data_IF_824640113809
#
_entry.id   IF_824640113809
#
_cell.length_a   1.000
_cell.length_b   1.000
_cell.length_c   1.000
_cell.angle_alpha   90.00
_cell.angle_beta   90.00
_cell.angle_gamma   90.00
#
_symmetry.space_group_name_H-M   'P 1'
#
loop_
_entity.id
_entity.type
_entity.pdbx_description
1 polymer ?
#
# COMPACT_ATOMS: atom_id res chain seq x y z
N UNK A 1 4.52 -18.80 22.93
CA UNK A 1 4.24 -17.65 23.51
C UNK A 1 4.71 -16.90 22.07
N UNK A 2 4.26 -15.32 21.65
CA UNK A 2 4.56 -14.46 21.14
C UNK A 2 5.81 -14.36 20.14
N UNK A 3 6.38 -14.74 19.21
CA UNK A 3 7.73 -14.27 18.80
C UNK A 3 7.69 -12.37 18.35
N UNK A 4 8.89 -12.27 18.84
CA UNK A 4 9.46 -10.53 19.22
C UNK A 4 10.68 -10.97 18.01
N UNK A 5 10.02 -9.56 17.51
CA UNK A 5 11.08 -8.82 16.14
C UNK A 5 11.70 -7.60 16.91
N UNK A 6 13.04 -7.41 16.90
CA UNK A 6 13.31 -6.29 16.82
C UNK A 6 13.89 -5.79 15.85
N UNK A 7 13.86 -4.71 14.77
CA UNK A 7 14.84 -4.44 13.58
C UNK A 7 15.79 -2.69 14.88
N UNK A 8 16.85 -2.67 13.82
CA UNK A 8 17.25 -1.89 14.26
C UNK A 8 17.74 -0.70 12.69
N UNK A 9 17.68 -1.22 11.68
CA UNK A 9 18.06 -0.54 10.66
C UNK A 9 16.58 0.19 10.31
N UNK A 10 16.46 1.34 9.40
CA UNK A 10 15.32 1.97 9.46
C UNK A 10 15.42 3.50 9.55
N UNK A 11 14.40 3.96 9.44
CA UNK A 11 14.05 5.40 9.47
C UNK A 11 12.78 6.13 9.72
N UNK A 12 12.51 6.58 10.60
CA UNK A 12 10.92 7.15 10.85
C UNK A 12 11.30 8.57 10.33
N UNK A 13 10.59 8.81 9.46
CA UNK A 13 10.78 10.39 8.78
C UNK A 13 9.25 11.23 10.15
N UNK A 14 9.70 12.78 10.93
CA UNK A 14 9.16 13.19 10.90
C UNK A 14 8.07 14.22 10.58
N UNK A 15 7.59 13.99 9.50
CA UNK A 15 6.48 14.32 8.83
C UNK A 15 5.16 15.26 9.08
N UNK A 16 4.99 16.54 9.53
CA UNK A 16 3.86 17.56 9.88
C UNK A 16 2.46 16.73 9.09
N UNK A 17 1.40 17.07 10.11
CA UNK A 17 0.15 17.50 9.29
C UNK A 17 -0.22 15.97 9.85
N UNK A 18 0.07 15.19 11.20
CA UNK A 18 -1.03 13.93 11.33
C UNK A 18 -2.36 14.17 11.44
N UNK A 19 -3.13 13.23 11.16
CA UNK A 19 -4.55 13.44 11.42
C UNK A 19 -4.94 12.89 12.37
N UNK A 20 -5.32 13.37 13.52
CA UNK A 20 -6.34 12.96 14.61
C UNK A 20 -7.90 13.05 14.78
N UNK A 21 -8.37 12.99 16.29
CA UNK A 21 -9.44 12.57 16.32
C UNK A 21 -10.28 11.34 15.83
N UNK A 22 -11.65 11.32 15.93
CA UNK A 22 -12.52 10.37 15.54
C UNK A 22 -12.84 10.42 13.97
N UNK A 23 -13.06 9.33 12.97
CA UNK A 23 -13.61 9.66 11.57
C UNK A 23 -14.47 9.98 11.15
N UNK A 24 -14.49 11.05 10.21
CA UNK A 24 -15.92 11.79 10.05
C UNK A 24 -16.26 10.25 8.89
N UNK A 25 -17.39 10.23 8.09
CA UNK A 25 -18.10 9.90 7.42
C UNK A 25 -18.19 10.89 6.03
N UNK A 26 -17.64 10.14 5.25
CA UNK A 26 -17.92 10.77 3.53
C UNK A 26 -18.65 10.13 2.97
N UNK A 27 -19.76 10.38 2.02
CA UNK A 27 -20.30 9.37 1.14
C UNK A 27 -19.47 10.28 -0.51
N UNK A 28 -19.30 9.60 -0.96
CA UNK A 28 -18.36 10.66 -2.23
C UNK A 28 -19.67 10.40 -3.65
N UNK A 29 -19.62 11.49 -4.23
CA UNK A 29 -20.17 11.25 -5.34
C UNK A 29 -20.50 10.04 -6.57
N UNK A 30 -18.90 9.75 -6.61
CA UNK A 30 -18.28 9.09 -7.49
C UNK A 30 -17.25 8.18 -6.92
N UNK A 31 -17.38 7.11 -7.42
CA UNK A 31 -16.83 5.86 -7.21
C UNK A 31 -15.65 5.68 -8.52
N UNK A 32 -14.35 4.96 -8.52
CA UNK A 32 -13.57 5.19 -9.45
C UNK A 32 -12.96 3.54 -9.01
N UNK A 33 -12.93 2.63 -9.76
CA UNK A 33 -11.75 1.60 -9.38
C UNK A 33 -11.02 1.21 -10.46
N UNK A 34 -9.55 1.49 -10.16
CA UNK A 34 -8.83 1.51 -11.01
C UNK A 34 -7.77 -0.07 -11.15
N UNK A 35 -8.13 -0.83 -12.13
CA UNK A 35 -7.71 -2.12 -12.58
C UNK A 35 -6.09 -2.28 -12.37
N UNK A 36 -5.05 -0.91 -12.41
CA UNK A 36 -3.69 -1.16 -12.18
C UNK A 36 -3.13 -1.49 -10.96
N UNK A 37 -4.40 -0.87 -10.09
CA UNK A 37 -4.10 -1.13 -8.52
C UNK A 37 -3.90 -3.19 -8.21
N UNK A 38 -3.88 -3.73 -9.02
CA UNK A 38 -4.27 -4.89 -8.65
C UNK A 38 -3.17 -5.64 -9.83
N UNK A 39 -1.79 -5.53 -9.80
CA UNK A 39 -0.81 -6.20 -10.32
C UNK A 39 -0.96 -7.82 -10.83
N UNK A 40 -0.38 -8.13 -11.83
CA UNK A 40 -0.36 -9.86 -12.13
C UNK A 40 -0.94 -10.42 -12.90
N UNK A 41 -1.92 -9.22 -12.73
CA UNK A 41 -3.19 -10.11 -14.35
C UNK A 41 -3.14 -8.78 -15.45
N UNK A 42 -4.14 -9.14 -16.65
CA UNK A 42 -4.57 -8.57 -17.59
C UNK A 42 -6.24 -8.24 -17.05
N UNK A 43 -6.47 -7.34 -16.93
CA UNK A 43 -7.74 -6.90 -16.53
C UNK A 43 -9.04 -6.79 -17.49
N UNK A 44 -10.18 -7.60 -17.87
CA UNK A 44 -10.94 -7.07 -19.01
C UNK A 44 -12.84 -6.43 -17.95
N UNK A 45 -13.05 -5.41 -18.89
CA UNK A 45 -14.04 -4.57 -18.10
C UNK A 45 -15.27 -5.66 -18.65
N UNK A 46 -16.39 -5.83 -17.20
CA UNK A 46 -17.48 -6.35 -18.03
C UNK A 46 -18.27 -5.81 -17.99
N UNK A 47 -18.33 -4.23 -17.57
CA UNK A 47 -20.05 -3.40 -17.98
C UNK A 47 -19.12 -2.29 -18.96
N UNK A 48 -21.03 -1.88 -18.98
CA UNK A 48 -20.69 -0.43 -19.83
C UNK A 48 -20.97 0.90 -19.38
N UNK A 49 -20.81 1.52 -19.71
CA UNK A 49 -21.84 3.08 -19.20
C UNK A 49 -23.10 3.18 -19.58
N UNK A 50 -24.40 3.10 -18.43
CA UNK A 50 -25.37 3.01 -18.29
C UNK A 50 -25.76 1.90 -17.51
N UNK A 51 -24.90 0.65 -17.71
CA UNK A 51 -25.28 -0.53 -16.69
C UNK A 51 -25.66 -0.07 -15.38
N UNK A 52 -26.41 -0.46 -14.57
CA UNK A 52 -27.09 -0.72 -12.92
C UNK A 52 -26.24 -1.69 -12.09
N UNK A 53 -25.94 -1.30 -11.23
CA UNK A 53 -24.13 -2.31 -10.94
C UNK A 53 -25.11 -2.44 -8.88
N UNK A 54 -25.42 -3.38 -8.82
CA UNK A 54 -25.06 -3.29 -6.98
C UNK A 54 -23.70 -3.60 -6.37
N UNK A 55 -23.53 -2.65 -5.25
CA UNK A 55 -22.32 -3.34 -4.05
C UNK A 55 -22.37 -5.61 -4.23
N UNK A 56 -20.37 -5.41 -5.01
CA UNK A 56 -19.75 -6.47 -5.07
C UNK A 56 -20.74 -7.31 -6.19
N UNK A 57 -20.83 -6.36 -7.26
CA UNK A 57 -21.34 -6.25 -8.59
C UNK A 57 -19.90 -6.71 -9.46
N UNK A 58 -19.44 -7.66 -10.53
CA UNK A 58 -18.49 -7.52 -11.07
C UNK A 58 -17.99 -6.19 -12.04
N UNK A 59 -17.24 -5.19 -11.61
CA UNK A 59 -16.67 -4.47 -13.04
C UNK A 59 -15.61 -5.02 -13.81
N UNK A 60 -14.73 -5.87 -13.07
CA UNK A 60 -13.72 -6.20 -14.31
C UNK A 60 -13.57 -8.17 -13.78
N UNK A 61 -12.64 -9.20 -14.56
CA UNK A 61 -12.19 -10.30 -14.45
C UNK A 61 -11.52 -10.06 -14.90
N UNK A 62 -10.42 -11.20 -14.46
CA UNK A 62 -8.58 -11.44 -15.19
C UNK A 62 -8.63 -12.08 -15.93
N UNK A 63 -8.36 -12.08 -16.93
CA UNK A 63 -8.61 -12.43 -18.40
C UNK A 63 -7.63 -13.94 -18.14
N UNK A 64 -7.01 -14.08 -17.76
CA UNK A 64 -6.33 -15.49 -17.49
C UNK A 64 -6.90 -16.32 -16.31
N UNK A 65 -7.73 -15.47 -14.82
CA UNK A 65 -8.12 -16.80 -14.09
C UNK A 65 -9.81 -15.68 -14.13
N UNK A 66 -10.55 -16.21 -14.72
CA UNK A 66 -12.03 -15.43 -15.18
C UNK A 66 -12.59 -15.44 -13.60
N UNK A 67 -12.27 -16.08 -12.51
CA UNK A 67 -13.12 -16.23 -11.34
C UNK A 67 -12.77 -15.14 -10.70
N UNK A 68 -11.45 -14.39 -10.60
CA UNK A 68 -10.97 -13.75 -9.95
C UNK A 68 -11.81 -12.39 -10.19
N UNK A 69 -12.34 -11.46 -9.95
CA UNK A 69 -13.15 -10.19 -10.03
C UNK A 69 -12.41 -8.88 -9.08
N UNK A 70 -12.40 -8.04 -9.67
CA UNK A 70 -13.21 -6.53 -9.29
C UNK A 70 -14.25 -5.85 -9.43
N UNK A 71 -15.15 -5.86 -8.14
CA UNK A 71 -16.26 -5.44 -7.93
C UNK A 71 -16.66 -3.91 -7.77
N UNK A 72 -17.53 -3.61 -7.98
CA UNK A 72 -18.07 -2.23 -7.00
C UNK A 72 -18.16 -2.19 -6.17
N UNK A 73 -17.97 -1.24 -5.21
CA UNK A 73 -17.80 -1.18 -3.45
C UNK A 73 -19.11 -0.54 -3.29
N UNK A 74 -20.06 0.39 -4.21
CA UNK A 74 -21.52 0.68 -3.99
C UNK A 74 -22.39 -0.17 -5.23
N UNK A 75 -23.70 0.26 -4.40
CA UNK A 75 -25.01 0.16 -5.93
C UNK A 75 -24.69 1.15 -6.80
N UNK A 76 -25.15 1.50 -7.89
CA UNK A 76 -25.46 2.91 -8.27
C UNK A 76 -25.62 2.19 -9.89
N UNK A 77 -25.17 3.57 -11.00
CA UNK A 77 -24.81 3.58 -12.07
C UNK A 77 -23.61 3.70 -12.59
N UNK A 78 -22.77 2.68 -13.28
CA UNK A 78 -21.67 2.93 -14.38
C UNK A 78 -21.77 4.60 -14.97
N UNK A 79 -21.13 5.18 -14.58
CA UNK A 79 -21.10 6.48 -15.36
C UNK A 79 -20.02 6.43 -16.72
N UNK A 80 -19.03 6.20 -16.41
CA UNK A 80 -17.75 6.11 -17.21
C UNK A 80 -17.10 4.85 -17.40
N UNK A 81 -16.43 4.36 -18.32
CA UNK A 81 -15.35 3.41 -18.75
C UNK A 81 -13.75 4.57 -18.97
N UNK A 82 -13.09 5.04 -17.78
CA UNK A 82 -12.06 6.20 -18.23
C UNK A 82 -10.71 5.30 -18.73
N UNK A 83 -10.14 6.10 -20.45
CA UNK A 83 -8.91 5.42 -20.90
C UNK A 83 -8.14 6.24 -21.06
N UNK A 84 -7.03 5.94 -21.05
CA UNK A 84 -5.47 6.57 -21.55
C UNK A 84 -4.97 5.68 -22.80
N UNK A 85 -4.23 6.43 -22.80
CA UNK A 85 -3.11 5.82 -24.01
C UNK A 85 -3.31 4.16 -24.46
N UNK A 86 -3.40 3.65 -25.98
CA UNK A 86 -3.39 2.40 -26.40
C UNK A 86 -4.78 1.69 -25.40
N UNK A 87 -5.89 2.51 -25.70
CA UNK A 87 -6.91 2.19 -24.69
C UNK A 87 -6.77 1.43 -24.04
N UNK A 88 -5.94 1.75 -22.89
CA UNK A 88 -5.79 1.24 -21.32
C UNK A 88 -6.42 1.78 -20.62
N UNK A 89 -7.35 0.99 -19.68
CA UNK A 89 -8.26 1.39 -18.96
C UNK A 89 -8.13 1.49 -17.35
N UNK A 90 -7.86 3.30 -17.68
CA UNK A 90 -7.74 3.62 -16.29
C UNK A 90 -8.58 3.24 -14.86
N UNK A 91 -9.89 3.77 -15.21
CA UNK A 91 -10.44 3.44 -14.26
C UNK A 91 -12.00 3.35 -14.95
N UNK A 92 -12.76 2.21 -14.17
CA UNK A 92 -14.47 2.30 -14.52
C UNK A 92 -14.74 2.88 -13.44
N UNK A 93 -15.98 4.12 -13.50
CA UNK A 93 -16.70 5.21 -12.16
C UNK A 93 -18.15 4.64 -12.16
N UNK A 94 -18.49 4.65 -11.33
CA UNK A 94 -19.83 4.34 -10.30
C UNK A 94 -20.58 5.51 -10.12
N UNK A 95 -21.66 5.74 -10.14
CA UNK A 95 -22.05 6.60 -9.35
C UNK A 95 -23.29 6.33 -8.44
N UNK A 96 -22.73 6.49 -7.22
CA UNK A 96 -23.67 5.53 -6.12
C UNK A 96 -24.98 6.28 -6.28
N UNK A 97 -25.93 5.22 -6.43
CA UNK A 97 -27.31 5.00 -5.99
C UNK A 97 -28.05 3.34 -5.52
N UNK A 98 -29.03 3.32 -4.61
CA UNK A 98 -29.35 2.62 -4.10
C UNK A 98 -28.65 0.89 -2.92
N UNK A 99 -29.32 0.41 -2.67
CA UNK A 99 -28.86 -0.06 -1.69
C UNK A 99 -28.75 -1.73 -1.85
N UNK A 100 -28.86 -1.94 -3.11
CA UNK A 100 -28.71 -3.71 -3.73
C UNK A 100 -26.98 -4.18 -3.69
N UNK A 101 -27.03 -5.33 -3.25
CA UNK A 101 -25.96 -5.94 -2.35
C UNK A 101 -25.79 -7.55 -3.10
N UNK A 102 -24.94 -8.00 -3.84
CA UNK A 102 -24.95 -9.11 -3.71
C UNK A 102 -24.55 -9.70 -3.12
N UNK A 103 -25.03 -10.82 -2.59
CA UNK A 103 -24.59 -12.42 -1.45
C UNK A 103 -23.93 -13.52 -1.97
N UNK A 104 -22.66 -13.32 -1.67
CA UNK A 104 -21.85 -14.97 -1.66
C UNK A 104 -22.13 -16.10 -1.47
N UNK A 105 -22.92 -16.97 -1.99
CA UNK A 105 -23.38 -18.08 -1.38
C UNK A 105 -22.27 -19.42 -1.17
N UNK A 106 -21.52 -19.36 -2.47
CA UNK A 106 -20.71 -20.82 -2.60
C UNK A 106 -20.29 -21.06 -0.73
N UNK A 107 -20.11 -22.52 -1.09
CA UNK A 107 -19.51 -23.24 0.19
C UNK A 107 -18.11 -22.75 0.78
N UNK A 108 -17.26 -22.93 -0.49
CA UNK A 108 -15.91 -22.56 -0.87
C UNK A 108 -15.45 -21.17 -0.59
N UNK A 109 -14.65 -20.77 0.56
CA UNK A 109 -14.03 -19.60 1.01
C UNK A 109 -13.29 -19.25 -0.31
N UNK A 110 -12.69 -19.71 -0.91
CA UNK A 110 -11.51 -19.35 -1.48
C UNK A 110 -12.42 -18.49 -2.96
N UNK A 111 -13.65 -19.13 -3.24
CA UNK A 111 -14.56 -19.21 -4.55
C UNK A 111 -15.03 -17.87 -3.80
N UNK A 112 -15.62 -17.86 -2.34
CA UNK A 112 -16.24 -16.14 -2.31
C UNK A 112 -15.38 -15.73 -2.15
N UNK A 113 -13.88 -15.50 -2.15
CA UNK A 113 -13.07 -14.44 -1.81
C UNK A 113 -12.66 -13.93 -3.67
N UNK A 114 -13.12 -14.89 -4.36
CA UNK A 114 -12.46 -14.45 -6.08
C UNK A 114 -13.66 -13.63 -6.70
N UNK A 115 -14.97 -14.16 -6.07
CA UNK A 115 -16.07 -13.54 -6.74
C UNK A 115 -16.24 -12.03 -6.03
N UNK A 116 -15.78 -11.80 -4.60
CA UNK A 116 -15.90 -10.77 -4.06
C UNK A 116 -14.82 -9.73 -4.45
N UNK A 117 -14.01 -9.90 -4.84
CA UNK A 117 -12.68 -9.04 -5.07
C UNK A 117 -11.93 -8.76 -4.15
N UNK A 118 -12.14 -9.55 -2.58
CA UNK A 118 -11.08 -9.92 -2.11
C UNK A 118 -10.08 -10.74 -2.13
N UNK A 119 -9.99 -11.62 -2.77
CA UNK A 119 -8.77 -12.34 -3.92
C UNK A 119 -7.72 -11.20 -4.14
N UNK A 120 -8.45 -10.44 -5.17
CA UNK A 120 -7.66 -9.71 -5.48
C UNK A 120 -7.16 -8.41 -5.06
N UNK A 121 -7.40 -8.49 -3.24
CA UNK A 121 -6.96 -7.84 -2.12
C UNK A 121 -5.50 -8.21 -1.26
N UNK A 122 -5.42 -9.75 -1.52
CA UNK A 122 -4.03 -9.88 -1.23
C UNK A 122 -3.02 -10.06 -2.48
N UNK A 123 -1.83 -10.18 -1.57
CA UNK A 123 -0.46 -10.45 -2.82
C UNK A 123 0.11 -11.20 -2.23
N UNK A 124 0.71 -12.08 -3.23
CA UNK A 124 1.43 -13.55 -3.18
C UNK A 124 2.95 -13.06 -3.42
N UNK A 125 3.90 -13.55 -2.32
CA UNK A 125 5.18 -13.18 -2.90
C UNK A 125 5.78 -14.58 -3.40
N UNK A 126 6.98 -14.83 -4.00
CA UNK A 126 7.96 -13.54 -4.42
C UNK A 126 6.94 -13.04 -5.75
N UNK A 127 7.33 -11.74 -5.80
CA UNK A 127 6.65 -11.08 -7.69
C UNK A 127 5.78 -10.10 -6.63
N UNK A 128 5.17 -10.17 -5.91
CA UNK A 128 4.15 -9.09 -4.98
C UNK A 128 3.05 -8.83 -6.34
N UNK A 129 2.36 -9.81 -6.40
CA UNK A 129 1.04 -9.81 -7.64
C UNK A 129 -0.29 -10.22 -6.78
N UNK A 130 -1.39 -10.31 -7.43
CA UNK A 130 -2.32 -10.81 -7.00
C UNK A 130 -2.50 -12.48 -7.26
N UNK A 131 -2.44 -13.29 -6.28
CA UNK A 131 -2.44 -14.79 -6.21
C UNK A 131 -2.74 -15.37 -7.35
N UNK A 132 -2.13 -16.30 -7.95
CA UNK A 132 -2.95 -17.12 -9.00
C UNK A 132 -4.29 -17.79 -8.35
N UNK A 133 -5.41 -17.90 -9.48
CA UNK A 133 -6.54 -18.83 -9.17
C UNK A 133 -6.04 -20.30 -8.22
N UNK A 134 -5.37 -21.08 -8.51
CA UNK A 134 -5.37 -22.17 -7.61
C UNK A 134 -3.74 -21.85 -6.91
N UNK A 135 -3.52 -20.96 -6.53
CA UNK A 135 -2.24 -21.23 -5.99
C UNK A 135 -2.85 -21.36 -4.17
N UNK A 136 -1.75 -21.70 -3.50
CA UNK A 136 -2.12 -22.39 -2.50
C UNK A 136 -0.79 -21.93 -1.45
N UNK A 137 -0.50 -20.85 -0.73
CA UNK A 137 0.78 -20.21 -0.08
C UNK A 137 1.28 -21.32 1.09
N UNK A 138 2.51 -21.41 0.86
CA UNK A 138 2.94 -22.01 2.38
C UNK A 138 2.64 -21.86 3.66
N UNK A 139 2.95 -20.34 4.05
CA UNK A 139 2.14 -19.08 4.88
C UNK A 139 1.23 -18.14 4.47
N UNK A 140 0.58 -17.83 5.12
CA UNK A 140 0.02 -16.33 5.26
C UNK A 140 0.53 -14.98 6.49
N UNK A 141 1.24 -14.00 5.83
CA UNK A 141 1.05 -13.18 7.00
C UNK A 141 0.27 -11.72 6.78
N UNK A 142 -0.31 -11.37 8.04
CA UNK A 142 -1.10 -10.23 8.05
C UNK A 142 -0.41 -9.35 8.61
N UNK A 143 -0.08 -8.57 8.02
CA UNK A 143 0.27 -6.83 9.07
C UNK A 143 -1.08 -5.76 9.30
N UNK A 144 -1.06 -6.18 10.77
CA UNK A 144 -2.10 -5.58 11.42
C UNK A 144 -1.65 -3.71 11.45
N UNK A 145 -0.37 -3.22 11.62
CA UNK A 145 -0.11 -2.23 11.77
C UNK A 145 0.47 -1.58 10.48
N UNK A 146 0.80 -0.56 9.96
CA UNK A 146 1.90 0.30 9.43
C UNK A 146 2.69 1.66 10.22
N UNK A 147 3.78 1.07 9.38
CA UNK A 147 5.39 2.32 9.78
C UNK A 147 5.47 3.09 9.20
N UNK A 148 4.74 3.54 7.84
CA UNK A 148 5.33 4.45 7.92
C UNK A 148 4.93 6.27 7.61
N UNK A 149 5.51 7.17 7.67
CA UNK A 149 5.71 8.47 8.37
C UNK A 149 3.37 9.01 7.92
N UNK A 150 3.08 8.97 8.79
CA UNK A 150 1.64 9.53 9.13
C UNK A 150 0.62 8.35 8.81
N UNK A 151 1.26 7.16 8.41
CA UNK A 151 -0.23 6.01 9.09
C UNK A 151 -1.64 6.39 9.16
N UNK A 152 -2.12 5.86 8.49
CA UNK A 152 -3.87 5.34 9.06
C UNK A 152 -3.86 4.54 9.77
N UNK A 153 -4.95 3.70 10.21
CA UNK A 153 -5.28 3.00 11.11
C UNK A 153 -5.64 1.60 9.80
N UNK A 154 -5.07 0.47 9.69
CA UNK A 154 -5.05 -0.51 9.00
C UNK A 154 -6.21 -1.15 9.30
N UNK A 155 -6.82 -1.38 10.63
CA UNK A 155 -8.17 -2.25 10.72
C UNK A 155 -9.31 -0.72 10.34
N UNK A 156 -10.42 -0.45 10.04
CA UNK A 156 -11.49 -0.02 9.82
C UNK A 156 -12.34 -0.25 11.28
N UNK A 157 -12.54 0.26 11.85
CA UNK A 157 -13.25 0.64 13.40
C UNK A 157 -14.35 -0.12 13.16
N UNK A 158 -15.38 0.32 11.77
CA UNK A 158 -16.57 -0.81 11.93
C UNK A 158 -16.63 -1.74 11.64
N UNK A 159 -15.44 -2.90 11.22
CA UNK A 159 -15.48 -4.22 10.94
C UNK A 159 -14.49 -4.57 11.49
N UNK A 160 -13.68 -4.31 12.89
CA UNK A 160 -12.97 -4.73 13.64
C UNK A 160 -13.34 -5.93 14.44
N UNK A 161 -14.35 -6.12 14.88
CA UNK A 161 -15.09 -7.37 15.29
C UNK A 161 -14.53 -8.63 14.38
N UNK A 162 -14.71 -8.41 13.20
CA UNK A 162 -14.97 -9.52 12.34
C UNK A 162 -13.44 -10.34 12.14
N UNK A 163 -12.33 -9.61 12.58
CA UNK A 163 -10.71 -10.15 12.41
C UNK A 163 -10.79 -11.38 12.94
N UNK A 164 -11.35 -11.85 13.65
CA UNK A 164 -10.69 -13.17 14.63
C UNK A 164 -11.42 -14.13 13.22
N UNK A 165 -12.58 -14.07 13.02
CA UNK A 165 -12.81 -15.14 11.97
C UNK A 165 -12.67 -14.63 10.53
N UNK A 166 -12.25 -13.76 10.42
CA UNK A 166 -11.37 -13.65 9.05
C UNK A 166 -10.00 -14.23 9.38
N UNK A 167 -8.90 -14.39 10.41
CA UNK A 167 -8.14 -15.02 10.63
C UNK A 167 -8.16 -16.69 10.47
N UNK A 168 -9.78 -17.12 11.48
CA UNK A 168 -9.60 -18.73 11.16
C UNK A 168 -10.23 -19.05 9.43
N UNK A 169 -10.80 -17.74 8.51
CA UNK A 169 -11.00 -18.06 7.42
C UNK A 169 -9.59 -18.38 6.60
N UNK A 170 -8.77 -17.75 6.67
CA UNK A 170 -7.55 -17.53 5.96
C UNK A 170 -6.78 -18.85 6.37
N UNK A 171 -6.84 -19.57 7.54
CA UNK A 171 -6.29 -21.13 8.25
C UNK A 171 -6.61 -21.35 7.30
N UNK A 172 -8.08 -21.58 7.04
CA UNK A 172 -8.84 -23.13 5.85
C UNK A 172 -7.92 -22.81 4.11
N UNK A 173 -6.79 -22.05 4.14
CA UNK A 173 -6.37 -21.50 2.66
C UNK A 173 -4.70 -22.04 2.39
N UNK A 174 -4.68 -22.20 3.94
CA UNK A 174 -2.88 -22.94 3.69
C UNK A 174 -2.79 -24.09 4.90
N UNK A 175 -1.86 -25.01 4.11
CA UNK A 175 -1.95 -25.98 5.31
C UNK A 175 -0.10 -25.67 6.53
N UNK A 176 0.41 -24.62 6.32
CA UNK A 176 0.96 -23.97 6.97
C UNK A 176 0.63 -23.00 8.12
N UNK A 177 1.08 -21.85 8.50
CA UNK A 177 0.60 -21.16 9.49
C UNK A 177 0.23 -19.56 8.95
N UNK A 178 -0.65 -18.85 9.34
CA UNK A 178 -1.26 -17.81 9.94
C UNK A 178 -0.28 -16.89 10.64
N UNK A 179 0.38 -15.67 9.93
CA UNK A 179 0.79 -14.82 11.33
C UNK A 179 0.41 -13.70 11.33
N UNK A 180 0.08 -13.05 12.41
CA UNK A 180 -0.13 -11.74 12.89
C UNK A 180 0.79 -10.55 13.08
N UNK A 181 1.28 -10.21 12.63
CA UNK A 181 1.95 -9.04 12.80
C UNK A 181 1.58 -7.85 13.67
N UNK A 182 1.58 -7.18 14.85
CA UNK A 182 1.35 -6.48 15.44
C UNK A 182 2.27 -5.45 15.81
N UNK A 183 2.11 -4.55 16.42
CA UNK A 183 3.10 -3.30 17.62
C UNK A 183 2.87 -3.54 18.75
N UNK A 184 3.91 -3.70 19.48
CA UNK A 184 3.80 -4.09 21.18
C UNK A 184 2.72 -2.98 21.50
N UNK A 185 1.74 -3.38 22.80
CA UNK A 185 0.83 -2.28 23.03
C UNK A 185 -0.58 -2.16 22.42
N UNK A 186 -0.43 -2.97 21.03
CA UNK A 186 -1.55 -2.48 20.23
C UNK A 186 -2.53 -3.48 20.96
N UNK A 187 -2.57 -4.19 21.88
CA UNK A 187 -3.64 -4.61 22.46
C UNK A 187 -3.99 -6.17 21.57
N UNK A 188 -4.04 -6.14 20.37
CA UNK A 188 -4.13 -7.38 19.23
C UNK A 188 -3.73 -8.95 19.64
N UNK A 189 -4.61 -9.43 20.04
CA UNK A 189 -4.31 -10.95 20.41
C UNK A 189 -5.05 -12.36 19.83
N UNK A 190 -4.63 -13.17 19.25
CA UNK A 190 -5.48 -14.00 18.98
C UNK A 190 -5.11 -15.71 19.28
N UNK A 191 -6.00 -16.77 19.22
CA UNK A 191 -5.51 -18.10 19.50
C UNK A 191 -5.48 -18.61 17.89
N UNK A 192 -5.74 -18.00 16.90
CA UNK A 192 -6.41 -18.34 15.69
C UNK A 192 -4.80 -18.76 14.75
N UNK A 193 -4.17 -17.18 14.67
CA UNK A 193 -3.02 -16.81 14.13
C UNK A 193 -2.00 -16.83 14.90
N UNK A 194 -0.53 -17.08 14.81
CA UNK A 194 1.03 -16.86 15.64
C UNK A 194 1.48 -15.37 15.28
N UNK A 195 1.18 -14.64 16.41
CA UNK A 195 1.27 -13.25 16.68
C UNK A 195 3.16 -12.93 17.22
N UNK A 196 3.04 -12.49 16.24
CA UNK A 196 4.67 -11.37 16.14
C UNK A 196 4.81 -9.96 16.51
N UNK A 197 5.38 -9.97 18.01
CA UNK A 197 5.18 -8.61 18.18
C UNK A 197 6.55 -7.30 17.56
N UNK A 198 6.36 -6.96 16.44
CA UNK A 198 7.12 -6.26 15.70
C UNK A 198 7.63 -4.74 16.60
N UNK A 199 9.14 -4.73 17.04
CA UNK A 199 9.60 -3.18 17.60
C UNK A 199 10.53 -2.57 16.34
N UNK A 200 10.51 -1.23 16.63
CA UNK A 200 11.98 -0.49 15.31
C UNK A 200 11.04 0.83 14.42
N UNK A 201 12.05 1.55 13.96
CA UNK A 201 11.21 2.31 12.84
C UNK A 201 10.92 1.80 11.66
N UNK A 202 10.27 2.45 10.86
CA UNK A 202 10.03 2.15 9.79
C UNK A 202 11.19 1.41 8.84
N UNK A 203 11.64 -0.06 8.22
CA UNK A 203 10.03 -0.70 7.49
C UNK A 203 9.67 -1.37 8.31
N UNK A 204 9.40 -1.34 9.43
CA UNK A 204 8.95 -2.54 10.44
C UNK A 204 7.75 -2.92 10.40
N UNK A 205 6.78 -1.97 9.72
CA UNK A 205 5.47 -2.54 9.05
C UNK A 205 5.39 -3.42 8.42
N UNK A 206 6.31 -3.36 6.72
CA UNK A 206 6.44 -4.08 5.76
C UNK A 206 6.30 -5.68 6.25
N UNK A 207 5.25 -6.18 5.21
CA UNK A 207 5.49 -7.70 5.42
C UNK A 207 6.80 -8.24 5.01
N UNK A 208 7.57 -7.91 3.73
CA UNK A 208 9.19 -8.61 3.82
C UNK A 208 9.84 -8.72 4.99
N UNK A 209 9.71 -7.74 5.97
CA UNK A 209 10.47 -7.56 7.10
C UNK A 209 10.00 -8.61 8.12
N UNK A 210 8.56 -8.99 7.96
CA UNK A 210 7.86 -10.29 8.76
C UNK A 210 8.56 -11.74 8.31
N UNK A 211 8.14 -11.67 6.91
CA UNK A 211 9.03 -12.90 6.42
C UNK A 211 10.03 -13.19 6.36
N UNK A 212 10.83 -12.46 6.48
CA UNK A 212 12.70 -12.38 6.23
C UNK A 212 12.70 -13.03 7.97
N UNK A 213 12.12 -12.42 8.58
CA UNK A 213 12.52 -12.54 10.31
C UNK A 213 12.15 -14.10 10.51
N UNK A 214 10.58 -14.34 10.16
CA UNK A 214 9.92 -15.38 10.45
C UNK A 214 9.95 -17.07 9.68
N UNK A 215 10.37 -16.67 8.92
CA UNK A 215 10.01 -17.90 7.52
C UNK A 215 10.40 -17.09 6.14
N UNK A 216 12.44 -17.16 5.91
CA UNK A 216 12.28 -16.53 4.47
C UNK A 216 11.62 -17.36 3.43
N UNK A 217 11.36 -16.83 2.51
CA UNK A 217 10.83 -17.15 1.01
C UNK A 217 12.32 -18.15 0.25
N UNK A 218 12.30 -19.01 -0.07
CA UNK A 218 13.49 -19.75 -1.03
C UNK A 218 12.73 -20.09 -2.25
N UNK A 219 13.51 -19.81 -3.24
CA UNK A 219 13.06 -20.14 -4.74
C UNK A 219 11.92 -21.14 -5.01
N UNK A 220 10.63 -21.11 -5.38
CA UNK A 220 10.50 -22.49 -5.68
C UNK A 220 8.98 -22.38 -4.45
N UNK A 221 9.16 -21.33 -3.41
CA UNK A 221 7.98 -21.11 -2.63
C UNK A 221 6.97 -20.21 -2.45
N UNK A 222 5.95 -19.91 -2.00
CA UNK A 222 4.79 -18.88 -2.06
C UNK A 222 4.27 -18.70 -1.06
N UNK A 223 4.51 -17.63 -0.33
CA UNK A 223 3.57 -17.08 0.76
C UNK A 223 2.56 -15.81 0.17
N UNK A 224 1.56 -15.77 0.89
CA UNK A 224 0.59 -14.35 0.87
C UNK A 224 0.82 -13.71 2.14
N UNK A 225 0.55 -12.49 1.50
CA UNK A 225 0.42 -10.83 2.35
C UNK A 225 -1.14 -10.33 1.99
N UNK A 226 -1.36 -10.24 3.31
CA UNK A 226 -2.89 -8.99 3.44
C UNK A 226 -2.46 -7.91 4.85
N UNK A 227 -3.36 -7.31 4.36
CA UNK A 227 -3.68 -6.48 5.34
C UNK A 227 -4.91 -6.65 6.44
N UNK A 228 -4.44 -6.69 7.93
CA UNK A 228 -6.15 -6.65 8.69
C UNK A 228 -7.25 -6.20 8.69
N UNK A 229 -7.39 -5.17 7.51
CA UNK A 229 -8.37 -4.74 7.23
C UNK A 229 -8.97 -5.13 6.07
N UNK A 230 -8.31 -5.89 5.01
CA UNK A 230 -8.74 -7.10 4.75
C UNK A 230 -9.41 -8.63 5.42
N UNK A 231 -8.22 -8.58 6.03
CA UNK A 231 -8.66 -10.08 6.91
C UNK A 231 -10.04 -9.72 7.73
N UNK A 232 -10.63 -8.48 8.43
CA UNK A 232 -11.59 -8.28 8.74
C UNK A 232 -13.04 -8.31 7.95
N UNK A 233 -12.75 -7.34 6.74
CA UNK A 233 -13.36 -7.64 5.62
C UNK A 233 -13.91 -9.10 5.56
N UNK A 234 -13.11 -9.98 4.89
CA UNK A 234 -13.14 -11.28 4.89
C UNK A 234 -13.24 -11.99 5.95
N UNK A 235 -13.41 -11.40 7.27
CA UNK A 235 -14.32 -12.05 8.24
C UNK A 235 -15.85 -11.96 8.60
N UNK A 236 -16.32 -10.39 7.83
CA UNK A 236 -17.42 -10.07 7.69
C UNK A 236 -18.03 -10.71 6.54
N UNK A 237 -17.95 -11.19 5.25
CA UNK A 237 -17.91 -12.23 4.05
C UNK A 237 -18.43 -13.51 4.34
N UNK A 238 -17.98 -13.86 5.72
CA UNK A 238 -17.69 -15.32 6.48
C UNK A 238 -19.09 -15.08 7.18
N UNK A 239 -19.48 -14.17 7.95
CA UNK A 239 -20.71 -13.88 9.16
C UNK A 239 -21.75 -13.45 8.62
N UNK A 240 -21.88 -12.88 7.26
CA UNK A 240 -22.98 -11.94 6.60
C UNK A 240 -23.48 -12.39 5.12
N UNK A 241 -22.02 -13.27 4.58
CA UNK A 241 -22.37 -13.05 2.63
C UNK A 241 -22.17 -11.76 2.25
N UNK A 242 -21.41 -10.75 2.49
CA UNK A 242 -21.43 -9.61 1.77
C UNK A 242 -20.52 -8.61 1.81
N UNK A 243 -19.92 -8.14 1.59
CA UNK A 243 -18.44 -7.10 1.58
C UNK A 243 -19.24 -5.80 2.37
N UNK A 244 -17.95 -5.16 2.91
CA UNK A 244 -18.17 -3.96 3.14
C UNK A 244 -16.90 -2.92 2.50
N UNK A 245 -17.15 -2.46 1.40
CA UNK A 245 -15.31 -1.89 0.97
C UNK A 245 -15.30 -0.40 1.55
N UNK A 246 -16.22 0.01 2.68
CA UNK A 246 -15.24 1.14 3.26
C UNK A 246 -14.09 1.21 3.85
N UNK A 247 -13.42 2.39 3.91
CA UNK A 247 -12.11 2.24 4.55
C UNK A 247 -11.98 3.73 5.51
N UNK A 248 -11.34 3.42 6.47
CA UNK A 248 -10.60 4.60 7.25
C UNK A 248 -9.53 4.88 6.83
N UNK A 249 -9.60 6.40 6.67
CA UNK A 249 -8.63 6.74 5.56
C UNK A 249 -7.74 7.51 6.43
N UNK A 250 -6.50 8.48 6.46
CA UNK A 250 -5.95 9.47 7.22
C UNK A 250 -5.98 10.21 5.68
N UNK A 251 -6.19 11.83 6.04
CA UNK A 251 -5.85 13.04 5.21
C UNK A 251 -4.99 14.08 6.43
N UNK A 252 -3.48 13.45 5.57
CA UNK A 252 -2.53 13.68 6.24
C UNK A 252 -1.92 14.86 5.70
N UNK A 253 -0.63 15.56 5.73
CA UNK A 253 0.67 16.56 5.42
C UNK A 253 0.52 17.91 5.81
N UNK A 254 1.86 17.87 5.73
CA UNK A 254 2.09 19.65 5.94
C UNK A 254 1.62 20.88 5.64
N UNK A 255 0.91 20.20 4.07
CA UNK A 255 -0.19 21.20 3.14
C UNK A 255 -1.53 20.91 3.22
N UNK A 256 -2.01 19.76 4.25
CA UNK A 256 -3.49 19.51 4.71
C UNK A 256 -3.90 21.08 5.17
N UNK A 257 -4.93 21.61 4.90
CA UNK A 257 -5.48 22.78 5.71
C UNK A 257 -5.99 22.28 7.41
N UNK A 258 -6.90 21.09 7.15
CA UNK A 258 -7.21 20.59 8.33
C UNK A 258 -6.83 18.98 8.66
N UNK A 259 -5.89 18.26 8.59
CA UNK A 259 -5.67 16.40 8.91
C UNK A 259 -6.86 16.10 9.70
N UNK A 260 -7.25 15.27 9.18
CA UNK A 260 -8.82 14.36 9.67
C UNK A 260 -8.54 12.78 9.18
N UNK A 261 -9.07 12.30 10.06
CA UNK A 261 -10.07 10.74 9.38
C UNK A 261 -10.94 10.56 8.73
N UNK A 262 -11.16 10.19 8.21
CA UNK A 262 -12.36 9.80 7.39
C UNK A 262 -12.79 8.25 6.71
N UNK A 263 -14.06 7.85 7.15
CA UNK A 263 -14.10 6.94 7.04
C UNK A 263 -15.45 6.75 5.11
N UNK A 264 -14.84 6.51 4.15
CA UNK A 264 -15.59 6.33 2.84
C UNK A 264 -15.17 4.65 2.08
N UNK A 265 -16.10 4.75 1.08
CA UNK A 265 -15.55 4.05 0.06
C UNK A 265 -14.12 3.64 -0.56
N UNK A 266 -13.68 2.43 -0.87
CA UNK A 266 -12.73 2.36 -1.93
C UNK A 266 -12.92 2.66 -3.13
N UNK A 267 -11.93 3.56 -3.80
CA UNK A 267 -12.33 4.78 -5.12
C UNK A 267 -13.31 5.25 -4.84
N UNK A 268 -13.23 6.19 -3.49
CA UNK A 268 -13.75 7.33 -3.36
C UNK A 268 -13.29 8.28 -4.00
N UNK A 269 -14.04 9.73 -4.66
CA UNK A 269 -13.77 10.79 -5.38
C UNK A 269 -12.63 11.59 -4.27
N UNK A 270 -11.54 12.20 -5.10
CA UNK A 270 -10.85 12.79 -4.00
C UNK A 270 -11.13 14.07 -4.15
N UNK A 271 -12.31 14.65 -4.97
CA UNK A 271 -12.57 15.78 -4.86
C UNK A 271 -13.65 15.96 -3.88
N UNK A 272 -14.18 14.94 -3.58
CA UNK A 272 -14.57 14.91 -2.23
C UNK A 272 -14.22 14.59 -1.00
N UNK A 273 -13.48 13.89 -1.16
CA UNK A 273 -12.83 13.89 0.56
C UNK A 273 -11.58 14.77 0.55
N UNK A 274 -11.47 15.27 -0.05
CA UNK A 274 -10.34 16.74 -0.37
C UNK A 274 -11.38 18.01 -0.08
N UNK A 275 -12.46 18.55 -0.10
CA UNK A 275 -13.64 19.20 -0.29
C UNK A 275 -12.74 19.88 1.11
N UNK A 276 -12.56 21.18 1.40
CA UNK A 276 -12.27 22.06 1.62
C UNK A 276 -10.82 22.15 2.79
N UNK A 277 -9.82 20.93 2.33
CA UNK A 277 -8.91 20.74 2.96
C UNK A 277 -7.33 21.34 1.64
N UNK A 278 -7.58 21.98 1.14
CA UNK A 278 -6.81 22.05 -0.24
C UNK A 278 -6.75 23.76 -0.15
N UNK A 279 -5.43 24.30 0.31
CA UNK A 279 -5.34 25.72 -0.50
C UNK A 279 -5.53 26.12 -1.53
N UNK A 280 -6.17 27.67 -1.76
CA UNK A 280 -6.33 27.97 -3.00
C UNK A 280 -4.97 28.89 -3.36
N UNK A 281 -4.86 28.34 -4.51
CA UNK A 281 -3.73 29.21 -5.21
C UNK A 281 -2.35 28.79 -5.30
N UNK A 282 -2.09 28.18 -4.19
CA UNK A 282 -0.83 27.34 -4.09
C UNK A 282 -0.81 25.57 -4.46
N UNK A 283 0.30 25.82 -5.03
CA UNK A 283 0.65 24.03 -6.26
C UNK A 283 1.16 23.23 -5.09
N UNK A 284 0.13 22.18 -5.30
CA UNK A 284 0.36 21.21 -4.38
C UNK A 284 0.34 20.01 -4.97
N UNK A 285 1.07 18.86 -4.46
CA UNK A 285 1.51 17.82 -4.90
C UNK A 285 -0.20 16.68 -3.68
N UNK A 286 -1.02 16.00 -3.68
CA UNK A 286 -1.66 14.99 -3.66
C UNK A 286 -1.07 13.90 -3.95
N UNK A 287 -0.73 13.26 -2.99
CA UNK A 287 -0.44 11.46 -2.45
C UNK A 287 -1.38 10.83 -2.52
N UNK A 288 -1.77 9.83 -3.20
CA UNK A 288 -2.72 8.37 -2.68
C UNK A 288 -1.49 7.49 -1.89
N UNK A 289 -1.69 7.40 -0.92
CA UNK A 289 -0.68 7.00 -0.12
C UNK A 289 -0.18 7.88 0.55
N UNK A 290 1.48 7.36 1.49
CA UNK A 290 2.59 7.88 1.78
C UNK A 290 3.31 8.61 1.45
N UNK A 291 4.37 8.97 1.59
CA UNK A 291 5.16 9.64 0.89
C UNK A 291 6.26 9.10 0.20
N UNK A 292 6.57 7.93 0.73
CA UNK A 292 7.74 6.80 0.27
C UNK A 292 6.84 5.90 -0.93
N UNK A 293 5.81 5.22 -0.79
CA UNK A 293 5.50 4.60 -1.57
C UNK A 293 4.25 4.48 -2.31
N UNK A 294 3.62 6.01 -1.99
CA UNK A 294 2.02 6.63 -2.66
C UNK A 294 2.22 7.03 -3.92
N UNK A 295 1.37 7.62 -4.61
CA UNK A 295 1.52 7.56 -6.16
C UNK A 295 0.88 9.19 -5.96
N UNK A 296 1.25 9.75 -7.16
CA UNK A 296 0.93 11.40 -7.33
C UNK A 296 -0.70 10.88 -7.94
N UNK A 297 -1.81 11.75 -7.17
CA UNK A 297 -2.86 11.91 -8.23
C UNK A 297 -3.88 12.99 -8.45
N UNK A 298 -4.28 13.20 -8.92
CA UNK A 298 -5.13 14.63 -9.37
C UNK A 298 -6.18 15.07 -8.47
N UNK A 299 -6.80 16.12 -7.53
CA UNK A 299 -7.42 16.08 -6.54
C UNK A 299 -8.55 15.91 -6.98
N UNK A 300 -8.79 16.63 -8.66
CA UNK A 300 -10.13 16.98 -8.82
C UNK A 300 -10.76 15.90 -9.78
N UNK A 301 -10.11 15.03 -10.31
CA UNK A 301 -10.77 13.49 -10.89
C UNK A 301 -10.03 12.50 -10.65
N UNK A 302 -8.98 12.16 -9.31
CA UNK A 302 -8.56 11.05 -9.40
C UNK A 302 -9.38 10.34 -7.81
N UNK A 303 -9.23 9.25 -7.83
CA UNK A 303 -9.97 8.28 -6.67
C UNK A 303 -8.76 8.39 -5.39
N UNK A 304 -9.31 7.52 -4.53
CA UNK A 304 -8.99 6.63 -3.06
C UNK A 304 -8.40 5.54 -4.36
N UNK A 305 -6.85 5.14 -4.31
CA UNK A 305 -6.56 4.01 -5.19
C UNK A 305 -6.35 2.40 -3.60
N UNK A 306 -6.80 1.66 -4.54
CA UNK A 306 -6.01 0.21 -3.68
C UNK A 306 -4.49 0.40 -3.49
N UNK A 307 -3.98 -0.06 -2.61
CA UNK A 307 -4.56 -0.24 -1.12
C UNK A 307 -4.48 0.89 0.08
N UNK A 308 -4.28 2.17 -0.52
CA UNK A 308 -3.94 3.36 0.19
C UNK A 308 -5.05 3.52 1.36
N UNK A 309 -4.64 3.60 2.58
CA UNK A 309 -5.59 4.18 4.23
C UNK A 309 -4.98 5.34 4.05
N UNK A 310 -4.03 6.18 3.37
CA UNK A 310 -3.61 7.74 3.65
C UNK A 310 -3.68 8.22 2.14
N UNK A 311 -4.20 9.62 2.29
CA UNK A 311 -4.11 10.80 1.56
C UNK A 311 -3.05 11.78 2.02
N UNK A 312 -1.83 11.96 1.30
CA UNK A 312 -0.86 12.78 1.84
C UNK A 312 -0.57 14.13 1.15
N UNK A 313 -0.87 15.49 1.74
CA UNK A 313 -0.54 16.49 0.74
C UNK A 313 0.88 17.29 1.28
N UNK A 314 1.40 17.93 0.70
CA UNK A 314 2.73 18.60 0.37
C UNK A 314 2.72 19.94 -0.59
N UNK A 315 3.66 20.39 -0.66
CA UNK A 315 4.02 21.73 -1.36
C UNK A 315 4.59 20.73 -2.59
N UNK A 316 4.30 21.54 -3.69
CA UNK A 316 5.27 21.12 -4.85
C UNK A 316 6.42 21.76 -5.17
N UNK A 317 6.81 22.74 -4.50
CA UNK A 317 8.07 23.58 -4.22
C UNK A 317 8.29 24.05 -5.30
N UNK A 318 7.42 24.34 -6.43
CA UNK A 318 7.51 25.48 -7.42
C UNK A 318 8.28 26.52 -7.31
N UNK A 319 8.22 27.14 -6.03
CA UNK A 319 7.75 28.76 -5.41
C UNK A 319 9.13 28.57 -4.82
N UNK A 320 9.62 27.34 -4.35
CA UNK A 320 11.02 27.73 -3.22
C UNK A 320 12.16 28.69 -3.48
N UNK A 321 12.05 29.62 -3.74
CA UNK A 321 13.54 30.39 -3.43
C UNK A 321 14.24 30.47 -1.89
N UNK A 322 15.35 29.46 -2.79
CA UNK A 322 16.22 28.84 -1.81
C UNK A 322 17.65 29.83 -1.84
N UNK A 323 17.53 30.71 -0.84
CA UNK A 323 19.14 31.16 -1.03
C UNK A 323 20.02 30.19 -0.39
N UNK A 324 21.67 29.96 -1.47
CA UNK A 324 22.29 28.80 -1.42
C UNK A 324 21.75 27.56 -2.11
N UNK A 325 19.98 27.26 -2.03
CA UNK A 325 20.19 26.19 -2.85
C UNK A 325 20.12 25.30 -1.49
N UNK A 326 20.71 23.75 -2.12
CA UNK A 326 21.49 22.84 -1.29
C UNK A 326 22.52 22.92 -0.06
N UNK A 327 23.14 24.10 -0.19
CA UNK A 327 23.98 24.72 0.78
C UNK A 327 23.45 25.36 1.90
N UNK A 328 22.15 25.42 1.60
CA UNK A 328 21.38 26.71 2.58
C UNK A 328 21.82 26.08 4.41
N UNK A 329 21.82 26.88 5.00
CA UNK A 329 22.23 26.96 6.51
C UNK A 329 20.57 26.51 7.34
N UNK A 330 19.54 26.63 6.27
CA UNK A 330 18.13 26.66 7.04
C UNK A 330 18.04 25.48 8.10
N UNK A 331 17.82 25.62 8.97
CA UNK A 331 17.22 24.42 10.23
C UNK A 331 16.55 23.89 10.14
N UNK A 332 15.24 24.19 9.15
CA UNK A 332 13.80 23.39 9.34
C UNK A 332 13.99 22.54 8.04
N UNK A 333 15.34 22.39 7.82
CA UNK A 333 15.37 21.31 5.97
C UNK A 333 15.77 19.99 6.96
N UNK A 334 14.90 18.90 7.17
CA UNK A 334 15.22 17.69 7.55
C UNK A 334 16.46 16.82 6.31
N UNK A 335 17.51 16.28 7.65
CA UNK A 335 19.02 15.89 6.91
C UNK A 335 19.15 15.01 7.90
N UNK A 336 19.13 13.29 7.10
CA UNK A 336 19.96 12.68 8.06
C UNK A 336 21.38 12.51 8.01
N UNK A 337 22.28 12.83 7.58
CA UNK A 337 23.19 13.01 7.31
C UNK A 337 23.97 14.59 7.94
N UNK A 338 23.28 14.94 8.75
CA UNK A 338 23.67 16.34 9.26
C UNK A 338 24.20 17.30 7.86
N UNK A 339 23.55 17.34 6.88
CA UNK A 339 23.93 18.22 5.74
C UNK A 339 23.16 19.87 5.76
N UNK A 340 21.93 19.74 6.91
CA UNK A 340 21.34 20.88 7.11
C UNK A 340 21.34 20.90 8.32
N UNK A 341 21.58 22.06 9.07
CA UNK A 341 21.56 22.26 10.78
C UNK A 341 20.37 21.80 11.51
N UNK A 342 19.62 20.95 10.74
CA UNK A 342 18.34 20.51 11.62
C UNK A 342 18.71 19.84 12.83
N UNK A 343 19.95 18.82 13.02
CA UNK A 343 19.58 18.29 14.32
C UNK A 343 20.33 18.94 15.14
N UNK A 344 20.45 20.88 15.31
CA UNK A 344 20.24 21.77 16.30
C UNK A 344 19.33 21.90 17.17
N UNK A 345 17.91 21.92 16.38
CA UNK A 345 16.81 21.98 16.85
C UNK A 345 16.05 20.83 17.29
N UNK A 346 16.56 19.50 17.41
CA UNK A 346 16.28 18.24 17.52
C UNK A 346 15.50 17.50 16.38
N UNK A 347 15.76 16.36 15.47
CA UNK A 347 15.41 15.39 14.77
C UNK A 347 13.96 14.98 14.72
N UNK A 348 13.63 14.77 16.15
CA UNK A 348 12.35 14.11 16.83
C UNK A 348 11.22 15.03 16.14
N UNK A 349 11.56 16.52 15.66
CA UNK A 349 10.28 17.82 15.95
C UNK A 349 9.43 17.21 14.14
N UNK A 350 8.26 17.70 13.93
CA UNK A 350 8.08 17.57 13.14
C UNK A 350 8.16 18.41 12.09
N UNK A 351 8.58 17.77 10.42
CA UNK A 351 9.29 18.66 9.84
C UNK A 351 8.05 19.09 8.39
N UNK A 352 8.38 19.77 7.35
CA UNK A 352 7.35 20.09 6.44
C UNK A 352 8.43 19.60 5.72
N UNK A 353 8.10 19.12 4.57
CA UNK A 353 8.36 18.28 3.72
C UNK A 353 7.61 18.86 1.82
N UNK A 354 8.59 19.48 0.97
CA UNK A 354 8.39 19.74 -0.39
C UNK A 354 8.52 18.55 -1.19
N UNK A 355 7.86 18.16 -2.88
CA UNK A 355 7.86 17.55 -3.58
C UNK A 355 9.45 17.68 -4.41
N UNK A 356 10.58 18.67 -4.09
CA UNK A 356 11.70 18.44 -4.83
C UNK A 356 12.64 17.16 -4.51
N UNK A 357 13.55 16.84 -5.09
CA UNK A 357 14.23 15.74 -5.21
C UNK A 357 15.66 16.27 -4.44
N UNK A 358 16.08 17.18 -4.24
CA UNK A 358 16.68 17.84 -3.72
C UNK A 358 17.95 17.19 -3.77
N UNK A 359 18.68 17.02 -5.44
CA UNK A 359 19.44 16.31 -5.60
C UNK A 359 19.64 16.39 -6.76
N UNK A 360 20.00 15.26 -7.92
CA UNK A 360 20.50 15.18 -9.36
C UNK A 360 20.62 13.46 -9.39
N UNK A 361 19.80 13.36 -10.51
CA UNK A 361 20.42 11.58 -10.93
C UNK A 361 21.74 11.87 -11.13
N UNK A 362 21.85 10.48 -10.78
CA UNK A 362 23.37 10.11 -11.44
C UNK A 362 24.06 8.73 -10.95
N UNK A 363 24.78 8.20 -11.88
CA UNK A 363 25.30 6.72 -11.69
C UNK A 363 25.24 6.24 -9.83
N UNK A 364 24.87 5.11 -9.87
CA UNK A 364 25.27 4.18 -8.28
C UNK A 364 26.12 4.26 -7.81
N UNK A 365 26.70 4.66 -6.67
CA UNK A 365 27.79 4.04 -6.08
C UNK A 365 27.04 3.66 -4.73
N UNK A 366 28.54 2.93 -4.80
CA UNK A 366 28.71 1.88 -3.41
C UNK A 366 28.83 2.63 -2.05
N UNK A 367 27.88 3.40 -1.36
CA UNK A 367 27.82 4.22 -0.27
C UNK A 367 27.90 3.34 1.27
N UNK A 368 27.06 2.66 1.13
CA UNK A 368 26.98 2.09 2.55
C UNK A 368 25.44 2.72 3.45
N UNK A 369 24.94 3.68 2.44
CA UNK A 369 24.33 3.66 3.15
C UNK A 369 22.53 3.15 3.18
N UNK A 370 22.63 2.77 2.06
CA UNK A 370 20.94 1.85 1.87
C UNK A 370 21.39 0.89 2.78
N UNK A 371 22.29 -0.03 3.31
CA UNK A 371 22.12 -1.03 4.28
C UNK A 371 21.95 -0.26 5.57
N UNK A 372 21.88 1.10 5.67
CA UNK A 372 21.29 1.61 7.56
C UNK A 372 19.98 1.22 7.44
N UNK A 373 19.01 1.56 6.36
CA UNK A 373 17.76 1.54 5.87
C UNK A 373 16.98 0.48 5.58
N UNK A 374 18.13 -0.39 5.78
CA UNK A 374 17.61 -2.16 4.61
C UNK A 374 17.52 -2.94 5.91
N UNK A 375 16.57 -3.50 6.57
CA UNK A 375 16.91 -4.55 7.64
C UNK A 375 16.70 -6.03 7.34
N UNK A 376 17.27 -6.04 6.16
CA UNK A 376 17.51 -7.60 5.64
C UNK A 376 18.64 -8.10 5.04
N UNK A 377 19.04 -9.33 5.80
CA UNK A 377 20.28 -9.91 5.13
C UNK A 377 20.53 -10.05 3.72
N UNK A 378 20.69 -8.94 3.30
CA UNK A 378 20.81 -8.93 1.69
C UNK A 378 22.21 -7.90 1.30
N UNK A 379 22.93 -7.63 0.83
CA UNK A 379 23.36 -6.33 0.36
C UNK A 379 22.79 -5.44 -0.58
N UNK A 380 21.60 -4.76 -0.42
CA UNK A 380 20.85 -4.09 -1.05
C UNK A 380 21.14 -3.04 -2.70
N UNK A 381 23.12 -2.56 -2.39
CA UNK A 381 23.70 -2.56 -3.61
C UNK A 381 23.94 -3.11 -4.64
N UNK A 382 24.25 -4.37 -3.65
CA UNK A 382 24.74 -5.05 -5.05
C UNK A 382 23.59 -5.63 -5.56
N UNK A 383 22.57 -6.06 -4.89
CA UNK A 383 21.36 -6.35 -5.53
C UNK A 383 20.64 -5.22 -6.70
N UNK A 384 20.92 -4.25 -6.23
CA UNK A 384 20.46 -2.93 -7.40
C UNK A 384 21.38 -3.31 -8.71
N UNK A 385 22.61 -3.80 -8.45
CA UNK A 385 23.35 -3.27 -9.43
C UNK A 385 23.12 -4.66 -10.70
N UNK A 386 23.11 -5.89 -9.90
CA UNK A 386 22.45 -7.08 -10.37
C UNK A 386 20.86 -6.73 -11.49
N UNK A 387 20.16 -5.99 -10.91
CA UNK A 387 18.35 -5.59 -10.86
C UNK A 387 19.25 -4.58 -12.17
N UNK A 388 19.98 -3.78 -12.04
CA UNK A 388 20.31 -2.80 -13.76
C UNK A 388 21.11 -3.79 -14.58
N UNK A 389 21.54 -4.44 -14.03
CA UNK A 389 22.47 -5.59 -15.31
C UNK A 389 21.55 -6.63 -15.68
N UNK A 390 20.32 -7.00 -15.09
CA UNK A 390 19.44 -8.17 -15.90
C UNK A 390 20.19 -9.27 -15.81
N UNK A 391 20.94 -9.36 -14.51
CA UNK A 391 21.73 -10.56 -13.92
C UNK A 391 20.85 -11.30 -13.26
N UNK A 392 19.92 -12.43 -14.19
CA UNK A 392 18.84 -12.88 -12.88
C UNK A 392 19.61 -14.07 -12.04
N UNK A 393 20.89 -14.53 -12.42
CA UNK A 393 21.08 -15.45 -11.66
C UNK A 393 21.76 -14.69 -9.99
N UNK A 394 22.50 -13.64 -10.66
CA UNK A 394 22.83 -12.68 -9.24
C UNK A 394 22.03 -11.96 -8.63
N UNK A 395 20.55 -11.71 -8.78
CA UNK A 395 19.42 -11.47 -8.58
C UNK A 395 18.84 -12.20 -7.42
N UNK A 396 18.95 -13.79 -7.73
CA UNK A 396 18.48 -15.05 -7.40
C UNK A 396 19.63 -15.20 -6.00
N UNK A 397 20.68 -15.38 -6.43
CA UNK A 397 21.83 -15.37 -5.41
C UNK A 397 21.57 -14.33 -4.22
N UNK A 398 21.12 -12.89 -4.65
CA UNK A 398 21.47 -12.09 -3.83
C UNK A 398 19.49 -11.97 -2.90
N UNK A 399 18.84 -12.81 -3.13
CA UNK A 399 17.87 -12.80 -2.31
C UNK A 399 16.94 -12.04 -2.97
N UNK A 400 16.29 -11.68 -4.11
CA UNK A 400 15.48 -11.21 -4.64
C UNK A 400 14.48 -11.28 -4.57
N UNK A 401 14.48 -12.55 -4.02
CA UNK A 401 12.64 -13.16 -3.75
C UNK A 401 11.82 -12.67 -2.33
N UNK A 402 12.74 -12.22 -1.53
CA UNK A 402 12.39 -11.75 -0.03
C UNK A 402 11.92 -10.32 -0.12
N UNK A 403 11.98 -9.84 -1.12
CA UNK A 403 11.75 -8.49 -1.23
C UNK A 403 10.75 -8.01 -2.52
N UNK A 404 10.03 -6.74 -1.70
CA UNK A 404 8.96 -6.11 -2.94
C UNK A 404 10.06 -4.58 -3.18
N UNK A 405 8.83 -3.89 -3.69
CA UNK A 405 9.37 -2.81 -4.30
C UNK A 405 9.22 -1.77 -2.99
N UNK A 406 8.21 -1.64 -2.12
CA UNK A 406 8.32 -1.33 -1.15
C UNK A 406 9.33 -0.94 0.07
N UNK A 407 9.92 -1.98 -0.08
CA UNK A 407 11.61 -2.53 0.90
C UNK A 407 12.15 -1.12 0.59
N UNK A 408 12.71 -0.91 -0.72
CA UNK A 408 13.39 -0.22 -1.49
C UNK A 408 13.21 1.48 -1.36
N UNK A 409 11.48 1.52 -0.70
CA UNK A 409 11.14 3.05 -0.40
C UNK A 409 12.10 4.01 0.59
N UNK A 410 12.47 3.24 1.53
CA UNK A 410 13.48 4.43 2.37
C UNK A 410 14.85 4.14 1.78
N UNK A 411 14.95 2.88 0.88
CA UNK A 411 16.63 3.34 0.24
C UNK A 411 16.65 4.35 -0.88
N UNK A 412 15.45 4.45 -1.79
CA UNK A 412 15.65 5.11 -2.39
C UNK A 412 15.21 6.98 -1.90
N UNK A 413 14.96 6.57 -1.12
CA UNK A 413 14.61 7.67 0.00
C UNK A 413 16.50 8.60 0.15
N UNK A 414 17.02 7.86 0.93
CA UNK A 414 18.29 8.19 1.11
C UNK A 414 19.36 8.03 0.10
N UNK A 415 19.10 7.63 -1.17
CA UNK A 415 20.11 7.44 -2.00
C UNK A 415 20.15 8.42 -2.66
N UNK A 416 21.98 8.67 -2.36
CA UNK A 416 22.14 10.14 -2.93
C UNK A 416 22.64 10.15 -4.77
N UNK A 417 22.51 9.11 -4.68
CA UNK A 417 22.14 9.07 -6.41
C UNK A 417 20.65 9.13 -7.47
N UNK A 418 19.94 9.07 -6.12
CA UNK A 418 18.42 9.44 -6.52
C UNK A 418 17.53 8.40 -7.78
N UNK A 419 18.14 7.43 -8.13
CA UNK A 419 17.69 6.14 -8.22
C UNK A 419 16.12 5.83 -8.13
N UNK A 420 15.25 5.12 -9.51
CA UNK A 420 13.90 4.88 -8.93
C UNK A 420 14.21 3.73 -8.72
N UNK A 421 14.78 3.41 -7.46
CA UNK A 421 14.76 2.00 -6.86
C UNK A 421 13.73 0.87 -6.87
N UNK A 422 12.38 1.24 -6.36
CA UNK A 422 10.93 0.89 -6.30
C UNK A 422 10.37 0.00 -7.50
N UNK A 423 10.33 1.68 -8.87
CA UNK A 423 10.55 1.08 -10.19
C UNK A 423 11.71 -0.17 -10.43
N UNK A 424 12.49 0.18 -10.48
CA UNK A 424 13.81 -0.87 -10.94
C UNK A 424 13.20 -2.18 -10.26
N UNK A 425 12.99 -2.29 -8.68
CA UNK A 425 12.62 -3.83 -8.42
C UNK A 425 11.45 -4.10 -9.15
N UNK A 426 9.77 -3.50 -9.49
CA UNK A 426 8.99 -3.81 -9.42
C UNK A 426 9.59 -4.36 -11.36
N UNK A 427 9.99 -3.66 -12.21
CA UNK A 427 10.68 -4.14 -13.66
C UNK A 427 11.36 -5.49 -13.28
N UNK A 428 12.16 -5.47 -12.28
CA UNK A 428 12.70 -7.03 -12.68
C UNK A 428 11.74 -7.97 -11.97
N UNK A 429 10.83 -7.57 -11.13
CA UNK A 429 10.65 -8.77 -9.98
C UNK A 429 9.32 -9.15 -11.61
N UNK A 430 8.58 -8.21 -12.08
CA UNK A 430 7.86 -8.88 -13.42
C UNK A 430 8.82 -9.54 -14.51
N UNK A 431 10.05 -9.35 -14.71
CA UNK A 431 10.63 -10.19 -15.66
C UNK A 431 11.12 -11.31 -15.60
N UNK A 432 11.49 -11.79 -14.33
CA UNK A 432 11.73 -12.70 -13.37
C UNK A 432 10.44 -13.62 -13.07
N UNK A 433 9.28 -12.99 -12.90
CA UNK A 433 7.99 -13.82 -13.38
C UNK A 433 7.77 -14.29 -14.58
N UNK A 434 7.91 -14.00 -15.37
CA UNK A 434 7.61 -14.16 -16.73
C UNK A 434 8.77 -14.94 -17.65
N UNK A 435 9.98 -15.09 -16.92
CA UNK A 435 10.54 -16.21 -17.65
C UNK A 435 10.89 -17.49 -16.11
N UNK A 436 10.16 -17.34 -15.42
CA UNK A 436 10.26 -18.51 -14.62
C UNK A 436 7.97 -19.27 -14.62
#
# INVERSE_FOLDING_TARGET
>A
MAREINIKKGLDIPLAGKAEGKPESINAGLIGICPDDFPGYTWKCDVKPGDVVAKGSPLFHAKEAEKIKLVSPVAGTVEEIRRGERRHILAVTVKPGGDDVVRFESKELAEKLKLSGLWAMMRQRPYDVVPGEEAAPRDIFVAAFDSSPLAGNVIPTHIAEYLELGLEGLKSLTKGAVYLAVRPGQGLRTKVAKVIDVNGPHPAGNPSVHIAAVAPINKGETVWTVDAGTVARIGMLIKKGYCDYRAEVAVTGPAALKPKKVVTEIGASLADILKGELKEGESLRVIAGNVLTGIKVDPTSGFLRFPYRQITIIEEGDKADEFMGWASMNPDKFSIKRTFPAFLKGLQRPFTFDARIKGGHRAMILSGELDKVFPFDIYPEYLIKAMQAGDFDRMEKLGIYEIAPEDFALPEFVDTSKQELQKLTRESLERLRKDS
#
